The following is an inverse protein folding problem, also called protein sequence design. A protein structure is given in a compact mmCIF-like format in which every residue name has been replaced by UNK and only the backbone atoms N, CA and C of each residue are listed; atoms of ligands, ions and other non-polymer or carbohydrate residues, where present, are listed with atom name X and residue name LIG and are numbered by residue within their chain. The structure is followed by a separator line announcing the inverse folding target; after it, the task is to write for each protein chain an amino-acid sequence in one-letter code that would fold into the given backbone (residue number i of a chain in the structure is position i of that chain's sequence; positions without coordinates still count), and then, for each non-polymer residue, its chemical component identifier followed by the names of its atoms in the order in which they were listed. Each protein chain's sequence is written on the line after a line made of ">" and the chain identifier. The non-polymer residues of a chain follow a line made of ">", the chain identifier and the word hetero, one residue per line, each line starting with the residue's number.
data_IF_677944212525
#
_entry.id   IF_677944212525
#
_cell.length_a   1.000
_cell.length_b   1.000
_cell.length_c   1.000
_cell.angle_alpha   90.00
_cell.angle_beta   90.00
_cell.angle_gamma   90.00
#
_symmetry.space_group_name_H-M   'P 1'
#
loop_
_entity.id
_entity.type
_entity.pdbx_description
1 polymer ?
#
# COMPACT_ATOMS: atom_id res chain seq x y z
N UNK A 1 28.33 -4.07 9.63
CA UNK A 1 27.70 -5.22 10.53
C UNK A 1 27.17 -5.43 11.46
N UNK A 2 27.78 -4.77 12.45
CA UNK A 2 27.35 -4.92 14.12
C UNK A 2 26.69 -3.75 14.55
N UNK A 3 26.17 -2.68 13.61
CA UNK A 3 24.84 -1.71 13.80
C UNK A 3 23.49 -2.21 13.27
N UNK A 4 23.90 -3.31 12.23
CA UNK A 4 22.36 -3.66 11.51
C UNK A 4 21.83 -4.68 12.20
N UNK A 5 23.11 -5.72 12.93
CA UNK A 5 22.29 -6.74 14.20
C UNK A 5 21.97 -5.93 15.24
N UNK A 6 22.69 -4.83 16.00
CA UNK A 6 21.53 -3.98 16.76
C UNK A 6 20.44 -3.36 16.44
N UNK A 7 20.22 -3.20 15.45
CA UNK A 7 19.02 -2.34 14.79
C UNK A 7 17.84 -3.58 14.96
N UNK A 8 18.44 -5.00 14.34
CA UNK A 8 17.56 -6.04 14.37
C UNK A 8 17.26 -6.27 15.33
N UNK A 9 18.15 -6.42 16.78
CA UNK A 9 17.71 -6.69 17.96
C UNK A 9 16.54 -6.05 18.78
N UNK A 10 17.23 -4.46 18.64
CA UNK A 10 16.32 -3.62 18.74
C UNK A 10 14.56 -3.74 18.26
N UNK A 11 14.64 -3.65 17.03
CA UNK A 11 13.45 -3.89 16.63
C UNK A 11 12.61 -5.08 17.20
N UNK A 12 13.30 -5.82 16.66
CA UNK A 12 12.62 -7.46 17.53
C UNK A 12 12.05 -7.18 19.12
N UNK A 13 13.01 -6.29 20.26
CA UNK A 13 12.29 -5.78 21.07
C UNK A 13 11.10 -5.06 21.14
N UNK A 14 11.47 -4.16 20.10
CA UNK A 14 10.23 -3.34 19.88
C UNK A 14 8.82 -4.44 19.61
N UNK A 15 9.07 -5.13 18.36
CA UNK A 15 7.70 -5.95 17.93
C UNK A 15 7.35 -6.32 18.97
N UNK A 16 7.93 -7.38 19.88
CA UNK A 16 7.81 -8.08 21.18
C UNK A 16 7.33 -7.73 22.25
N UNK A 17 7.71 -6.62 22.36
CA UNK A 17 6.58 -5.62 23.31
C UNK A 17 5.66 -4.91 22.67
N UNK A 18 5.21 -4.74 21.37
CA UNK A 18 4.16 -3.97 20.97
C UNK A 18 3.41 -5.44 21.17
N UNK A 19 4.03 -7.01 20.82
CA UNK A 19 3.07 -8.22 21.02
C UNK A 19 2.30 -8.41 22.30
N UNK A 20 3.28 -8.55 22.98
CA UNK A 20 3.20 -8.47 24.54
C UNK A 20 2.08 -7.46 25.25
N UNK A 21 1.81 -6.20 24.63
CA UNK A 21 1.14 -4.97 25.29
C UNK A 21 -0.25 -5.22 24.60
N UNK A 22 -0.48 -5.97 23.08
CA UNK A 22 -1.80 -6.28 22.22
C UNK A 22 -1.90 -7.59 23.14
N UNK A 23 -1.43 -8.70 23.32
CA UNK A 23 -2.04 -9.40 24.07
C UNK A 23 -2.46 -9.44 25.47
N UNK A 24 -1.61 -8.54 25.98
CA UNK A 24 -2.28 -8.13 27.86
C UNK A 24 -3.78 -7.00 27.49
N UNK A 25 -3.83 -6.49 26.26
CA UNK A 25 -4.76 -5.10 26.36
C UNK A 25 -5.91 -6.06 25.57
N UNK A 26 -5.86 -6.69 24.75
CA UNK A 26 -6.90 -7.68 24.15
C UNK A 26 -7.27 -9.08 24.27
N UNK A 27 -6.46 -9.55 24.90
CA UNK A 27 -6.41 -11.10 25.73
C UNK A 27 -7.84 -11.16 26.61
N UNK A 28 -7.71 -10.31 27.53
CA UNK A 28 -8.37 -9.99 28.70
C UNK A 28 -10.03 -9.46 28.46
N UNK A 29 -9.90 -8.15 27.28
CA UNK A 29 -11.67 -7.36 27.09
C UNK A 29 -11.72 -7.74 25.76
N UNK A 30 -11.10 -8.98 24.48
CA UNK A 30 -11.81 -8.74 23.64
C UNK A 30 -12.68 -10.16 23.24
N UNK A 31 -13.26 -10.23 21.90
CA UNK A 31 -14.09 -11.02 21.83
C UNK A 31 -13.83 -12.85 21.75
N UNK A 32 -13.70 -13.27 21.63
CA UNK A 32 -13.30 -15.10 20.89
C UNK A 32 -12.47 -14.78 19.49
N UNK A 33 -13.40 -14.08 18.72
CA UNK A 33 -12.90 -13.97 17.73
C UNK A 33 -11.41 -12.90 17.43
N UNK A 34 -11.56 -12.13 18.08
CA UNK A 34 -10.25 -11.18 18.79
C UNK A 34 -8.95 -11.93 19.19
N UNK A 35 -9.56 -12.89 20.11
CA UNK A 35 -8.53 -13.83 20.58
C UNK A 35 -7.49 -14.30 19.73
N UNK A 36 -8.72 -15.26 18.52
CA UNK A 36 -7.98 -15.96 17.67
C UNK A 36 -7.30 -15.53 16.89
N UNK A 37 -7.61 -14.52 15.85
CA UNK A 37 -6.60 -12.58 15.42
C UNK A 37 -5.32 -13.38 16.24
N UNK A 38 -5.70 -12.83 17.52
CA UNK A 38 -4.41 -12.49 17.99
C UNK A 38 -3.06 -14.24 18.29
N UNK A 39 -3.98 -15.03 18.44
CA UNK A 39 -3.51 -16.66 18.81
C UNK A 39 -2.93 -16.59 17.12
N UNK A 40 -3.29 -15.95 15.71
CA UNK A 40 -2.77 -16.63 14.70
C UNK A 40 -1.74 -15.54 14.50
N UNK A 41 -2.45 -13.88 14.86
CA UNK A 41 -0.51 -13.22 14.79
C UNK A 41 0.31 -13.62 15.30
N UNK A 42 0.32 -13.72 16.44
CA UNK A 42 1.36 -14.39 17.14
C UNK A 42 2.07 -15.94 16.59
N UNK A 43 1.69 -16.85 15.75
CA UNK A 43 1.86 -17.92 15.71
C UNK A 43 2.79 -17.29 14.47
N UNK A 44 2.17 -16.45 14.01
CA UNK A 44 2.62 -16.11 12.27
C UNK A 44 4.11 -15.51 12.47
N UNK A 45 4.24 -14.72 13.57
CA UNK A 45 5.63 -14.08 13.93
C UNK A 45 6.58 -15.39 14.40
N UNK A 46 5.89 -16.46 15.09
CA UNK A 46 6.67 -16.94 15.80
C UNK A 46 7.43 -18.23 14.11
N UNK A 47 6.33 -18.43 13.26
CA UNK A 47 6.71 -19.28 12.58
C UNK A 47 8.01 -18.31 11.34
N UNK A 48 7.78 -17.08 11.49
CA UNK A 48 8.73 -16.07 10.48
C UNK A 48 10.03 -16.14 10.92
N UNK A 49 9.65 -16.68 12.40
CA UNK A 49 11.09 -17.09 13.14
C UNK A 49 11.73 -18.03 12.56
N UNK A 50 10.67 -19.35 12.96
CA UNK A 50 11.93 -20.70 12.55
C UNK A 50 11.60 -21.01 11.34
N UNK A 51 10.97 -20.55 10.45
CA UNK A 51 11.17 -20.67 8.71
C UNK A 51 10.97 -19.52 8.32
N UNK A 52 12.27 -18.54 7.96
CA UNK A 52 11.62 -17.19 7.27
C UNK A 52 11.42 -17.13 6.10
N UNK A 53 11.93 -18.34 5.17
CA UNK A 53 12.27 -18.39 3.80
C UNK A 53 10.86 -19.33 3.07
N UNK A 54 9.91 -19.37 3.79
CA UNK A 54 8.56 -20.26 3.31
C UNK A 54 7.54 -18.52 2.37
N UNK A 55 7.55 -19.22 1.23
CA UNK A 55 6.48 -18.51 0.44
C UNK A 55 5.16 -18.07 1.16
N UNK A 56 4.78 -19.21 1.81
CA UNK A 56 3.56 -19.24 2.58
C UNK A 56 3.66 -18.00 3.88
N UNK A 57 4.90 -17.74 4.59
CA UNK A 57 5.28 -16.93 4.92
C UNK A 57 4.49 -15.56 5.21
N UNK A 58 5.40 -15.06 3.50
CA UNK A 58 5.05 -13.36 2.77
C UNK A 58 3.50 -13.77 2.73
N UNK A 59 2.99 -14.58 2.46
CA UNK A 59 1.60 -14.66 2.00
C UNK A 59 0.85 -14.45 3.17
N UNK A 60 1.09 -14.80 4.27
CA UNK A 60 0.39 -15.00 5.71
C UNK A 60 0.40 -13.61 6.59
N UNK A 61 1.89 -12.64 6.25
CA UNK A 61 2.47 -11.31 6.36
C UNK A 61 1.30 -10.39 5.70
N UNK A 62 1.06 -11.05 4.39
CA UNK A 62 0.37 -9.56 4.00
C UNK A 62 -1.62 -9.77 3.98
N UNK A 63 -1.68 -11.01 4.36
CA UNK A 63 -3.18 -10.70 5.24
C UNK A 63 -3.19 -10.15 6.59
N UNK A 64 -2.01 -10.33 7.57
CA UNK A 64 -1.79 -9.84 8.77
C UNK A 64 -1.83 -7.86 8.64
N UNK A 65 -0.84 -7.84 7.55
CA UNK A 65 -0.68 -6.33 7.00
C UNK A 65 -1.74 -5.73 6.54
N UNK A 66 -2.69 -6.41 6.03
CA UNK A 66 -4.27 -5.68 5.23
C UNK A 66 -4.86 -4.79 6.64
N UNK A 67 -4.90 -4.91 7.49
CA UNK A 67 -5.37 -3.53 8.48
C UNK A 67 -4.46 -2.75 8.72
N UNK A 68 -3.04 -2.79 8.33
CA UNK A 68 -1.82 -1.55 8.14
C UNK A 68 -1.75 -0.92 7.04
N UNK A 69 -2.68 -1.31 6.01
CA UNK A 69 -2.83 -0.91 4.83
C UNK A 69 -3.59 0.68 4.84
N UNK A 70 -3.35 1.72 4.10
CA UNK A 70 -4.45 3.02 4.14
C UNK A 70 -6.00 2.08 3.71
N UNK A 71 -6.52 1.89 2.43
CA UNK A 71 -7.40 0.93 2.63
C UNK A 71 -8.19 0.03 3.27
N UNK A 72 -7.10 -0.66 3.87
CA UNK A 72 -7.67 -1.88 4.69
C UNK A 72 -7.99 -1.00 5.83
N UNK A 73 -7.19 -0.51 6.51
CA UNK A 73 -7.23 0.59 7.71
C UNK A 73 -8.69 0.94 7.58
N UNK A 74 -8.89 2.05 6.50
CA UNK A 74 -9.96 2.34 6.22
C UNK A 74 -11.26 2.00 6.50
N UNK A 75 -11.74 0.53 5.46
CA UNK A 75 -12.69 -0.37 5.39
C UNK A 75 -12.82 -1.07 6.94
N UNK A 76 -11.74 -1.00 7.83
CA UNK A 76 -11.69 -2.07 8.98
C UNK A 76 -12.38 -0.84 10.15
N UNK A 77 -11.97 -0.08 9.82
CA UNK A 77 -12.53 1.47 11.09
C UNK A 77 -14.28 1.54 10.36
N UNK A 78 -14.35 1.22 9.59
CA UNK A 78 -15.89 1.92 8.35
C UNK A 78 -16.81 0.66 9.31
N UNK A 79 -15.88 -0.49 9.09
CA UNK A 79 -17.11 -1.95 9.64
C UNK A 79 -17.14 -1.27 10.94
N UNK A 80 -16.39 -0.84 11.80
CA UNK A 80 -16.21 -0.74 13.25
C UNK A 80 -17.52 0.00 13.27
N UNK A 81 -17.35 1.15 12.64
CA UNK A 81 -18.47 2.12 12.45
C UNK A 81 -19.43 2.01 12.27
N UNK A 82 -19.92 0.84 11.01
CA UNK A 82 -21.27 0.30 10.85
C UNK A 82 -22.00 -0.38 11.80
N UNK A 83 -21.02 -1.08 12.60
CA UNK A 83 -21.45 -1.84 14.02
C UNK A 83 -21.86 -1.17 15.49
N UNK A 84 -21.97 0.35 14.59
CA UNK A 84 -22.44 1.23 15.90
C UNK A 84 -23.53 1.89 15.72
N UNK A 85 -23.99 1.53 14.49
CA UNK A 85 -25.34 2.10 14.01
C UNK A 85 -26.55 1.36 14.37
N UNK A 86 -27.26 2.36 15.21
CA UNK A 86 -28.63 1.28 15.58
C UNK A 86 -29.89 1.51 14.60
N UNK A 87 -30.52 0.49 15.19
CA UNK A 87 -31.64 0.52 13.81
C UNK A 87 -32.97 1.96 14.02
N UNK A 88 -32.58 3.23 14.81
CA UNK A 88 -32.97 4.11 14.64
C UNK A 88 -32.46 5.12 12.95
N UNK A 89 -31.25 4.64 12.75
CA UNK A 89 -29.99 5.41 12.08
C UNK A 89 -29.40 6.43 12.73
N UNK A 90 -29.56 6.30 13.91
CA UNK A 90 -28.56 6.99 14.83
C UNK A 90 -27.42 6.59 14.93
N UNK A 91 -26.06 6.68 15.18
CA UNK A 91 -24.73 6.44 15.08
C UNK A 91 -24.72 6.31 16.29
N UNK A 92 -23.70 5.55 17.28
CA UNK A 92 -23.40 5.55 19.01
C UNK A 92 -22.18 5.88 18.59
N UNK A 93 -21.03 6.91 19.89
CA UNK A 93 -19.76 7.11 19.82
C UNK A 93 -19.05 5.63 20.01
N UNK A 94 -17.78 5.72 19.70
CA UNK A 94 -17.55 6.61 19.06
C UNK A 94 -17.25 6.55 17.46
N UNK A 95 -18.07 5.38 16.64
CA UNK A 95 -18.64 5.67 15.77
C UNK A 95 -18.61 6.71 14.43
N UNK A 96 -18.95 7.29 14.58
CA UNK A 96 -18.74 9.01 13.95
C UNK A 96 -17.71 9.21 13.76
N UNK A 97 -16.68 9.30 14.94
CA UNK A 97 -15.07 9.44 14.82
C UNK A 97 -14.61 7.99 14.04
N UNK A 98 -14.82 7.30 14.03
CA UNK A 98 -14.55 6.42 13.30
C UNK A 98 -14.40 6.19 11.83
N UNK A 99 -15.56 6.61 11.08
CA UNK A 99 -15.86 7.43 9.64
C UNK A 99 -15.22 8.29 10.01
N UNK A 100 -15.19 9.10 10.36
CA UNK A 100 -14.09 10.73 10.18
C UNK A 100 -12.71 10.15 10.18
N UNK A 101 -12.21 9.30 10.67
CA UNK A 101 -10.54 8.80 10.67
C UNK A 101 -10.17 7.99 9.25
N UNK A 102 -11.46 6.76 9.04
CA UNK A 102 -11.57 6.52 7.66
C UNK A 102 -11.37 7.13 6.60
N UNK A 103 -12.09 8.15 6.55
CA UNK A 103 -12.60 9.11 5.40
C UNK A 103 -11.06 10.18 5.36
N UNK A 104 -10.94 10.44 6.50
CA UNK A 104 -8.78 11.05 6.58
C UNK A 104 -8.27 10.39 5.99
N UNK A 105 -8.08 9.08 6.12
CA UNK A 105 -7.27 8.66 6.13
C UNK A 105 -7.10 7.83 3.95
N UNK A 106 -8.31 7.53 3.52
CA UNK A 106 -8.39 7.54 2.17
C UNK A 106 -8.52 9.00 1.69
N UNK A 107 -9.10 10.00 2.39
CA UNK A 107 -8.62 11.21 1.57
C UNK A 107 -7.12 11.80 0.75
N UNK A 108 -6.07 11.21 2.11
CA UNK A 108 -4.91 11.66 2.24
C UNK A 108 -4.30 10.65 1.51
N UNK A 109 -4.58 8.90 1.63
CA UNK A 109 -3.65 8.32 0.68
C UNK A 109 -4.25 8.34 -0.84
N UNK A 110 -5.33 9.33 -1.01
CA UNK A 110 -5.68 9.17 -2.41
C UNK A 110 -5.43 10.03 -2.84
N UNK A 111 -4.72 11.20 -2.25
CA UNK A 111 -3.84 12.50 -3.10
C UNK A 111 -2.61 12.51 -3.62
N UNK A 112 -2.91 12.41 -5.07
CA UNK A 112 -1.26 12.37 -5.33
C UNK A 112 -0.43 12.85 -5.17
N UNK A 113 -0.19 14.38 -3.80
CA UNK A 113 0.82 15.40 -2.99
C UNK A 113 1.02 13.72 -2.20
N UNK A 114 0.25 13.42 -1.68
CA UNK A 114 1.19 12.37 -0.75
C UNK A 114 1.71 11.15 -1.22
N UNK A 115 0.93 10.32 -2.26
CA UNK A 115 2.07 9.19 -2.98
C UNK A 115 3.30 10.18 -3.42
N UNK A 116 3.52 11.33 -3.92
CA UNK A 116 4.74 11.73 -4.45
C UNK A 116 5.49 11.88 -3.15
N UNK A 117 5.31 12.08 -1.96
CA UNK A 117 5.83 12.32 -0.64
C UNK A 117 6.23 10.81 0.22
N UNK A 118 5.71 10.16 -0.26
CA UNK A 118 5.87 8.81 0.25
C UNK A 118 7.13 8.31 -0.39
N UNK A 119 7.31 8.31 -2.16
CA UNK A 119 8.38 7.93 -2.96
C UNK A 119 9.70 8.58 -3.18
N UNK A 120 9.45 9.70 -2.62
CA UNK A 120 10.90 10.94 -2.29
C UNK A 120 11.43 10.25 -0.60
N UNK A 121 10.59 9.29 -0.32
CA UNK A 121 11.11 9.18 1.13
C UNK A 121 12.39 7.92 1.02
N UNK A 122 13.48 8.05 1.89
CA UNK A 122 14.49 7.15 1.46
C UNK A 122 14.58 5.58 1.42
N UNK A 123 13.58 5.11 2.46
CA UNK A 123 12.91 3.53 2.00
C UNK A 123 12.69 3.00 0.71
N UNK A 124 11.70 4.16 -0.17
CA UNK A 124 10.69 3.73 -1.23
C UNK A 124 11.67 3.51 -2.13
N UNK A 125 12.81 4.32 -2.55
CA UNK A 125 13.84 4.16 -3.35
C UNK A 125 14.70 2.50 -2.99
N UNK A 126 14.51 1.77 -1.61
CA UNK A 126 15.35 0.55 -1.41
C UNK A 126 14.82 -0.54 -1.92
N UNK A 127 13.23 -0.65 -2.70
CA UNK A 127 12.33 -1.60 -2.89
C UNK A 127 11.74 -1.57 -4.42
N UNK A 128 12.62 -1.45 -5.06
CA UNK A 128 12.73 -1.45 -6.48
C UNK A 128 13.25 -2.90 -6.90
N UNK A 129 11.93 -4.27 -6.82
CA UNK A 129 11.95 -4.88 -8.55
C UNK A 129 11.70 -3.70 -9.66
N UNK A 130 12.86 -3.49 -10.44
CA UNK A 130 11.81 -2.59 -11.38
C UNK A 130 10.98 -3.54 -12.49
N UNK A 131 9.59 -3.54 -11.75
CA UNK A 131 8.58 -3.87 -12.62
C UNK A 131 8.15 -2.57 -12.67
N UNK A 132 8.09 -2.09 -13.53
CA UNK A 132 7.62 -1.46 -14.79
C UNK A 132 6.15 -1.04 -14.63
N UNK A 133 5.71 0.28 -13.74
CA UNK A 133 4.78 0.84 -14.13
C UNK A 133 4.09 0.23 -14.96
N UNK A 134 3.30 -0.51 -15.46
CA UNK A 134 2.59 -0.69 -16.28
C UNK A 134 1.85 0.46 -16.97
N UNK A 135 2.50 1.27 -17.41
CA UNK A 135 2.00 2.29 -18.03
C UNK A 135 1.01 1.80 -18.77
N UNK A 136 -0.16 1.95 -19.22
CA UNK A 136 -0.79 2.04 -20.21
C UNK A 136 -1.00 3.67 -20.77
N UNK A 137 0.61 4.11 -21.04
CA UNK A 137 0.73 4.34 -22.19
C UNK A 137 0.01 3.95 -23.67
N UNK A 138 -1.06 4.26 -24.03
CA UNK A 138 -1.63 4.36 -24.88
C UNK A 138 -1.01 2.73 -25.67
N UNK A 139 -2.07 1.62 -25.04
CA UNK A 139 -1.55 0.59 -26.06
C UNK A 139 -0.66 -0.22 -26.50
N UNK A 140 0.87 -0.08 -25.34
CA UNK A 140 1.83 -0.87 -26.14
C UNK A 140 2.38 -1.55 -24.38
N UNK A 141 1.89 -2.66 -25.71
CA UNK A 141 2.93 -4.05 -24.40
C UNK A 141 4.35 -3.47 -24.79
N UNK A 142 5.09 -3.35 -23.69
CA UNK A 142 6.68 -3.03 -23.97
C UNK A 142 7.29 -4.21 -23.52
N UNK A 143 7.88 -5.53 -24.19
CA UNK A 143 9.15 -6.30 -23.47
C UNK A 143 10.19 -5.79 -23.67
N UNK A 144 10.90 -5.84 -22.92
CA UNK A 144 12.14 -5.45 -23.28
C UNK A 144 13.12 -6.25 -23.18
N UNK A 145 13.75 -7.10 -24.33
CA UNK A 145 14.75 -7.44 -24.50
C UNK A 145 15.85 -6.91 -25.62
N UNK A 146 16.87 -6.26 -25.15
CA UNK A 146 18.35 -4.95 -25.42
C UNK A 146 18.77 -6.24 -26.53
N UNK A 147 19.89 -5.82 -27.30
CA UNK A 147 20.67 -4.75 -27.00
C UNK A 147 20.78 -3.49 -28.64
N UNK A 148 21.15 -2.34 -27.97
CA UNK A 148 22.22 -1.69 -28.93
C UNK A 148 21.72 -1.07 -30.15
N UNK A 149 21.64 0.49 -30.47
CA UNK A 149 21.76 0.97 -31.30
C UNK A 149 20.39 2.12 -31.56
N UNK A 150 20.59 2.79 -31.53
CA UNK A 150 19.83 4.39 -31.52
C UNK A 150 19.39 4.67 -33.19
N UNK A 151 18.37 3.87 -33.93
CA UNK A 151 17.94 4.48 -35.11
C UNK A 151 16.72 4.15 -35.36
N UNK A 152 15.89 5.17 -35.55
CA UNK A 152 14.31 4.98 -35.98
C UNK A 152 14.14 4.00 -36.71
N UNK A 153 12.99 3.13 -36.05
CA UNK A 153 12.71 1.58 -36.69
C UNK A 153 10.80 1.79 -36.74
N UNK A 154 10.25 1.98 -37.79
CA UNK A 154 9.15 2.09 -38.00
C UNK A 154 9.00 0.88 -38.01
N UNK A 155 7.49 -0.32 -36.68
CA UNK A 155 6.95 -1.47 -36.95
C UNK A 155 5.64 -1.15 -37.02
N UNK A 156 5.01 -1.12 -37.93
CA UNK A 156 3.67 -0.86 -37.97
C UNK A 156 2.98 -2.40 -38.13
N UNK A 157 2.46 -2.77 -37.13
CA UNK A 157 1.56 -3.98 -37.13
C UNK A 157 -0.24 -3.92 -36.52
N UNK A 158 -0.66 -2.86 -37.38
CA UNK A 158 -2.02 -3.54 -37.62
C UNK A 158 -2.87 -3.28 -38.79
N UNK A 159 -3.34 -3.43 -39.82
CA UNK A 159 -4.25 -3.30 -40.59
C UNK A 159 -5.81 -3.25 -40.39
N UNK A 160 -6.57 -2.32 -40.31
CA UNK A 160 -7.94 -2.74 -40.67
C UNK A 160 -8.24 -1.15 -40.45
N UNK A 161 -9.00 -0.48 -41.58
CA UNK A 161 -9.43 1.02 -41.20
C UNK A 161 -10.36 1.24 -39.98
N UNK A 162 -10.09 2.22 -39.28
CA UNK A 162 -10.35 3.05 -38.15
C UNK A 162 -9.31 3.87 -38.31
N UNK A 163 -10.38 5.63 -38.63
CA UNK A 163 -9.64 6.72 -38.39
C UNK A 163 -9.43 7.34 -36.62
N UNK A 164 -7.86 7.23 -36.37
CA UNK A 164 -8.23 7.05 -34.67
C UNK A 164 -8.28 8.38 -34.34
N UNK A 165 -9.68 8.76 -33.98
CA UNK A 165 -9.88 10.15 -33.06
C UNK A 165 -8.55 10.53 -32.23
N UNK A 166 -8.04 11.25 -32.64
CA UNK A 166 -7.20 11.56 -31.38
C UNK A 166 -7.94 12.32 -30.61
N UNK A 167 -8.71 11.45 -29.47
CA UNK A 167 -9.46 11.65 -28.47
C UNK A 167 -8.47 12.55 -27.33
N UNK A 168 -8.65 14.00 -27.50
CA UNK A 168 -7.84 14.80 -26.61
C UNK A 168 -8.18 14.73 -25.67
N UNK A 169 -7.89 14.26 -24.65
CA UNK A 169 -8.53 13.68 -23.58
C UNK A 169 -8.56 15.37 -22.41
N UNK A 170 -9.54 15.45 -22.13
CA UNK A 170 -9.74 16.93 -21.27
C UNK A 170 -9.17 16.04 -20.19
N UNK A 171 -8.31 17.27 -19.79
CA UNK A 171 -7.03 17.48 -18.52
C UNK A 171 -7.41 17.10 -17.37
N UNK A 172 -9.10 17.54 -17.06
CA UNK A 172 -9.49 17.03 -15.71
C UNK A 172 -10.00 15.02 -15.80
N UNK A 173 -10.24 14.30 -16.85
CA UNK A 173 -9.95 13.32 -16.89
C UNK A 173 -8.63 12.47 -17.10
N UNK A 174 -7.67 12.86 -17.16
CA UNK A 174 -6.00 12.53 -17.19
C UNK A 174 -5.61 12.23 -15.77
N UNK A 175 -5.38 11.17 -14.92
CA UNK A 175 -5.23 10.90 -13.97
C UNK A 175 -3.92 11.62 -13.40
N UNK A 176 -3.88 12.50 -12.60
CA UNK A 176 -2.16 12.96 -12.31
C UNK A 176 -1.26 11.86 -11.82
N UNK A 177 -0.25 11.75 -12.35
CA UNK A 177 0.67 10.77 -12.09
C UNK A 177 1.60 11.04 -11.43
N UNK A 178 2.32 10.51 -10.05
CA UNK A 178 3.74 10.86 -9.22
C UNK A 178 4.95 11.37 -10.48
N UNK A 179 5.01 10.90 -11.70
CA UNK A 179 5.77 10.98 -12.51
C UNK A 179 5.74 12.29 -13.46
N UNK A 180 4.35 12.58 -13.16
CA UNK A 180 4.03 13.98 -13.82
C UNK A 180 4.24 15.06 -12.75
N UNK A 181 4.06 14.77 -11.40
CA UNK A 181 4.68 15.93 -10.21
C UNK A 181 5.89 16.27 -10.31
N UNK A 182 6.81 14.73 -10.27
CA UNK A 182 8.44 15.04 -10.74
C UNK A 182 8.97 15.57 -11.40
N UNK A 183 8.09 16.13 -12.70
CA UNK A 183 8.70 17.05 -13.89
C UNK A 183 8.07 18.03 -13.77
N UNK A 184 7.08 18.74 -13.39
CA UNK A 184 6.13 20.07 -13.63
C UNK A 184 6.42 20.26 -12.34
N UNK A 185 6.33 20.16 -10.91
CA UNK A 185 6.30 20.23 -9.54
C UNK A 185 5.11 20.03 -9.05
N UNK A 186 4.83 20.34 -7.76
CA UNK A 186 3.50 20.03 -7.36
C UNK A 186 2.68 21.26 -7.24
N UNK A 187 1.12 20.68 -7.67
CA UNK A 187 0.61 22.02 -7.54
C UNK A 187 -0.26 21.82 -6.78
N UNK A 188 -1.85 22.58 -6.81
CA UNK A 188 -3.44 22.47 -6.19
C UNK A 188 -4.15 21.04 -6.54
N UNK A 189 -3.75 21.10 -8.17
CA UNK A 189 -4.71 19.84 -8.63
C UNK A 189 -4.29 18.50 -8.00
N UNK A 190 -2.82 18.69 -7.88
CA UNK A 190 -2.02 16.97 -6.93
C UNK A 190 -2.93 16.88 -5.66
N UNK A 191 -3.64 17.43 -4.93
CA UNK A 191 -4.32 17.49 -3.91
C UNK A 191 -6.08 17.22 -4.27
N UNK A 192 -6.72 16.76 -5.35
CA UNK A 192 -7.45 15.84 -5.74
C UNK A 192 -7.24 15.02 -5.63
N UNK A 193 -8.78 14.40 -4.21
CA UNK A 193 -8.32 12.78 -4.89
C UNK A 193 -8.84 11.97 -6.37
N UNK A 194 -7.67 10.74 -6.15
CA UNK A 194 -7.81 9.96 -7.42
C UNK A 194 -7.64 8.25 -6.89
N UNK A 195 -8.35 7.43 -7.51
CA UNK A 195 -8.23 5.94 -7.39
C UNK A 195 -6.58 5.37 -7.51
N UNK A 196 -6.11 6.33 -8.43
CA UNK A 196 -4.73 5.86 -8.79
C UNK A 196 -3.39 5.90 -7.56
N UNK A 197 -3.74 7.25 -7.02
CA UNK A 197 -2.96 7.57 -6.49
C UNK A 197 -2.81 6.82 -4.47
N UNK A 198 -4.42 6.22 -4.65
CA UNK A 198 -4.18 5.21 -3.49
C UNK A 198 -3.90 4.00 -3.93
N UNK A 199 -4.25 3.49 -5.27
CA UNK A 199 -2.76 2.32 -5.44
C UNK A 199 -1.56 2.33 -5.11
N UNK A 200 -1.28 3.94 -5.56
CA UNK A 200 0.44 3.99 -5.39
C UNK A 200 0.76 4.21 -4.37
N UNK A 201 -0.18 4.50 -3.25
CA UNK A 201 0.41 4.54 -2.03
C UNK A 201 0.02 3.32 -1.42
N UNK A 202 -0.91 2.45 -1.94
CA UNK A 202 -0.64 1.10 -1.23
C UNK A 202 0.01 0.32 -1.48
N UNK A 203 0.36 0.26 -2.54
CA UNK A 203 1.30 -0.45 -3.18
C UNK A 203 3.08 -0.21 -2.22
N UNK A 204 3.15 1.19 -2.48
CA UNK A 204 4.68 1.59 -1.47
C UNK A 204 4.49 1.63 -0.46
N UNK A 205 3.43 1.36 0.31
CA UNK A 205 3.76 1.27 1.90
C UNK A 205 3.21 -0.51 2.11
N UNK A 206 2.92 -1.47 1.30
CA UNK A 206 3.16 -2.82 0.66
C UNK A 206 4.97 -3.14 1.09
N UNK A 207 5.19 -2.19 0.22
CA UNK A 207 6.91 -2.63 -0.01
C UNK A 207 7.81 -2.13 1.02
N UNK A 208 7.38 -0.95 2.14
CA UNK A 208 7.66 -0.68 3.39
C UNK A 208 7.32 -1.99 4.59
N UNK A 209 6.04 -2.71 4.35
CA UNK A 209 6.05 -3.67 5.61
C UNK A 209 6.77 -4.62 4.87
N UNK A 210 6.66 -5.13 3.75
CA UNK A 210 7.68 -6.37 3.23
C UNK A 210 9.20 -6.01 3.39
N UNK A 211 9.59 -4.93 3.05
CA UNK A 211 10.96 -4.58 3.29
C UNK A 211 11.33 -4.58 5.21
N UNK A 212 10.61 -4.14 5.92
CA UNK A 212 10.36 -4.00 7.25
C UNK A 212 10.55 -5.81 7.98
N UNK A 213 9.54 -6.65 7.30
CA UNK A 213 9.35 -7.93 7.89
C UNK A 213 10.75 -8.77 7.17
N UNK A 214 11.37 -8.39 6.03
CA UNK A 214 12.36 -9.08 5.76
C UNK A 214 13.89 -8.80 6.36
N UNK A 215 14.16 -7.49 7.01
CA UNK A 215 14.89 -7.13 7.63
C UNK A 215 14.99 -7.46 8.65
N UNK A 216 13.62 -8.14 9.03
CA UNK A 216 13.61 -8.78 10.46
C UNK A 216 14.56 -10.36 10.74
N UNK A 217 13.67 -10.68 9.41
CA UNK A 217 14.09 -12.00 9.19
C UNK A 217 15.59 -12.64 8.84
N UNK A 218 16.13 -11.69 8.25
CA UNK A 218 17.63 -11.18 7.97
C UNK A 218 17.88 -11.68 6.58
#
# INVERSE_FOLDING_TARGET
>A
MTFVLLSRVLLWLLVGTILYSLFQRFFPSGNYVARLFLVILFVVVLLSFINPREPAVASLWNVISFPLKPLGAAILLMIFAAQRIKGGGGMDAPGGYLIGWALTILLLASTPAFAYFLERSPVAMLGEPSIASLDIVQGRLASSIGPTVPTSGTLVALRQDNTVADVSMTPYLAQTTVTDIRRRGLRLEDFVPNAEALQQTTRVWESYLTYISGFLRG
#
